data_IF_513470494433
#
_entry.id   IF_513470494433
#
_cell.length_a   1.000
_cell.length_b   1.000
_cell.length_c   1.000
_cell.angle_alpha   90.00
_cell.angle_beta   90.00
_cell.angle_gamma   90.00
#
_symmetry.space_group_name_H-M   'P 1'
#
loop_
_entity.id
_entity.type
_entity.pdbx_description
1 polymer ?
#
# COMPACT_ATOMS: atom_id res chain seq x y z
N UNK A 1 10.96 -17.66 -11.55
CA UNK A 1 10.31 -17.05 -10.81
C UNK A 1 9.82 -17.93 -9.92
N UNK A 2 10.48 -17.73 -8.51
CA UNK A 2 9.62 -18.51 -7.12
C UNK A 2 8.88 -17.62 -6.45
N UNK A 3 7.62 -18.54 -6.36
CA UNK A 3 6.00 -17.70 -5.92
C UNK A 3 5.31 -18.72 -4.62
N UNK A 4 4.95 -18.21 -3.33
CA UNK A 4 4.66 -18.47 -2.41
C UNK A 4 3.02 -18.25 -2.39
N UNK A 5 2.20 -19.27 -1.96
CA UNK A 5 1.03 -19.01 -1.81
C UNK A 5 0.59 -19.98 -0.48
N UNK A 6 -0.61 -19.44 0.61
CA UNK A 6 -1.16 -19.74 1.69
C UNK A 6 -2.16 -20.37 1.34
N UNK A 7 -3.21 -21.16 0.71
CA UNK A 7 -4.21 -21.77 0.80
C UNK A 7 -5.20 -21.93 2.19
N UNK A 8 -6.24 -20.78 2.31
CA UNK A 8 -7.13 -20.97 3.51
C UNK A 8 -6.32 -19.76 4.53
N UNK A 9 -5.68 -18.88 4.25
CA UNK A 9 -4.59 -18.00 5.37
C UNK A 9 -5.97 -17.26 5.76
N UNK A 10 -5.68 -16.88 6.97
CA UNK A 10 -6.80 -16.07 7.78
C UNK A 10 -6.12 -14.52 7.72
N UNK A 11 -4.76 -14.71 7.56
CA UNK A 11 -4.21 -13.22 7.02
C UNK A 11 -4.21 -13.05 5.70
N UNK A 12 -4.75 -11.87 5.55
CA UNK A 12 -4.79 -11.11 3.72
C UNK A 12 -3.90 -11.17 3.23
N UNK A 13 -3.33 -12.35 1.97
CA UNK A 13 -2.55 -12.56 1.48
C UNK A 13 -2.99 -12.88 -0.56
N UNK A 14 -1.57 -11.83 -1.43
CA UNK A 14 -1.95 -12.31 -2.45
C UNK A 14 -2.74 -13.53 -2.67
N UNK A 15 -2.76 -14.38 -3.97
CA UNK A 15 -3.29 -15.73 -4.30
C UNK A 15 -1.63 -16.04 -4.33
N UNK A 16 -0.98 -15.65 -5.44
CA UNK A 16 0.78 -15.54 -5.55
C UNK A 16 1.84 -14.76 -4.60
N UNK A 17 2.23 -14.96 -4.29
CA UNK A 17 3.54 -13.79 -3.63
C UNK A 17 4.72 -14.30 -4.48
N UNK A 18 5.63 -13.46 -5.67
CA UNK A 18 6.95 -13.62 -6.01
C UNK A 18 7.66 -13.37 -5.04
N UNK A 19 8.91 -14.18 -4.36
CA UNK A 19 9.55 -14.85 -3.03
C UNK A 19 11.07 -14.49 -3.46
N UNK A 20 11.24 -15.09 -4.89
CA UNK A 20 12.39 -14.55 -5.54
C UNK A 20 12.45 -14.96 -7.33
N UNK A 21 13.57 -14.95 -7.63
CA UNK A 21 13.90 -14.64 -8.61
C UNK A 21 15.34 -15.08 -9.74
N UNK A 22 15.65 -15.66 -10.96
CA UNK A 22 17.33 -16.17 -11.75
C UNK A 22 16.89 -15.91 -12.43
N UNK A 23 17.79 -14.88 -13.12
CA UNK A 23 17.67 -15.19 -14.78
C UNK A 23 19.18 -15.60 -15.27
N UNK A 24 19.00 -16.64 -16.46
CA UNK A 24 20.35 -17.05 -16.97
C UNK A 24 19.84 -16.89 -18.60
N UNK A 25 21.00 -16.80 -19.32
CA UNK A 25 21.23 -16.86 -20.69
C UNK A 25 21.65 -18.39 -21.24
N UNK A 26 21.14 -18.80 -22.16
CA UNK A 26 20.84 -20.10 -22.74
C UNK A 26 21.09 -20.02 -24.09
N UNK A 27 22.02 -20.92 -24.95
CA UNK A 27 22.11 -20.94 -26.56
C UNK A 27 20.77 -21.95 -26.90
N UNK A 28 20.38 -22.23 -27.86
CA UNK A 28 19.44 -23.17 -28.55
C UNK A 28 19.71 -24.40 -27.87
N UNK A 29 19.13 -24.96 -27.13
CA UNK A 29 19.51 -27.04 -27.01
C UNK A 29 20.55 -26.55 -25.63
N UNK A 30 20.75 -25.58 -24.93
CA UNK A 30 21.62 -25.48 -24.26
C UNK A 30 20.56 -25.91 -22.55
N UNK A 31 21.40 -26.47 -21.21
CA UNK A 31 20.17 -26.82 -20.49
C UNK A 31 21.44 -26.21 -19.13
N UNK A 32 20.74 -25.95 -18.27
CA UNK A 32 20.95 -24.52 -17.18
C UNK A 32 20.52 -25.18 -15.74
N UNK A 33 20.88 -24.88 -14.34
CA UNK A 33 20.46 -25.85 -13.43
C UNK A 33 20.29 -24.05 -12.72
N UNK A 34 19.73 -23.49 -12.06
CA UNK A 34 18.93 -22.55 -11.28
C UNK A 34 19.08 -23.23 -9.83
N UNK A 35 19.64 -22.16 -8.76
CA UNK A 35 19.35 -22.04 -7.46
C UNK A 35 18.68 -20.87 -7.11
N UNK A 36 17.45 -20.85 -6.49
CA UNK A 36 16.37 -19.70 -5.89
C UNK A 36 16.57 -19.84 -4.14
N UNK A 37 17.69 -19.25 -3.57
CA UNK A 37 17.32 -19.01 -2.23
C UNK A 37 16.00 -18.93 -2.00
N UNK A 38 15.40 -19.35 -0.55
CA UNK A 38 14.52 -18.23 0.15
C UNK A 38 14.32 -18.50 1.72
N UNK A 39 14.58 -18.07 2.75
CA UNK A 39 14.50 -18.11 4.28
C UNK A 39 12.94 -18.07 4.66
N UNK A 40 13.45 -17.95 6.30
CA UNK A 40 11.81 -17.38 6.43
C UNK A 40 11.47 -15.98 6.83
N UNK A 41 12.07 -15.01 6.14
CA UNK A 41 11.23 -14.01 5.64
C UNK A 41 10.09 -13.89 4.26
N UNK A 42 11.04 -15.42 4.08
CA UNK A 42 9.96 -15.49 2.90
C UNK A 42 8.42 -15.81 2.65
N UNK A 43 7.83 -16.53 4.43
CA UNK A 43 6.64 -16.61 5.23
C UNK A 43 6.06 -15.38 5.82
N UNK A 44 7.12 -14.44 6.39
CA UNK A 44 6.50 -13.62 7.17
C UNK A 44 5.34 -12.67 6.78
N UNK A 45 4.41 -12.11 8.01
CA UNK A 45 3.76 -11.27 7.41
C UNK A 45 4.02 -9.94 8.74
N UNK A 46 3.47 -9.15 8.09
CA UNK A 46 3.78 -7.90 9.42
C UNK A 46 2.34 -7.87 10.19
N UNK A 47 2.47 -8.36 11.69
CA UNK A 47 1.34 -8.31 12.34
C UNK A 47 0.86 -7.07 13.25
N UNK A 48 -0.22 -6.27 12.89
CA UNK A 48 -0.20 -5.01 13.49
C UNK A 48 -0.57 -5.13 15.00
N UNK A 49 -1.02 -5.79 15.53
CA UNK A 49 -1.46 -6.38 16.98
C UNK A 49 -0.06 -6.61 17.79
N UNK A 50 0.59 -6.94 17.12
CA UNK A 50 1.82 -7.41 18.20
C UNK A 50 3.05 -6.52 17.63
N UNK A 51 2.88 -5.79 16.81
CA UNK A 51 3.91 -5.06 15.87
C UNK A 51 5.10 -5.72 15.59
N UNK A 52 5.18 -6.96 15.51
CA UNK A 52 6.39 -7.64 14.41
C UNK A 52 5.75 -8.43 13.73
N UNK A 53 6.98 -8.63 12.77
CA UNK A 53 7.00 -9.80 12.20
C UNK A 53 6.46 -11.36 12.50
N UNK A 54 5.58 -12.21 11.85
CA UNK A 54 5.01 -13.27 12.72
C UNK A 54 5.07 -14.12 11.42
N UNK A 55 4.98 -15.43 11.40
CA UNK A 55 4.45 -16.20 10.48
C UNK A 55 3.67 -16.86 10.77
N UNK A 56 2.13 -17.39 9.76
CA UNK A 56 1.27 -17.63 10.03
C UNK A 56 1.11 -19.56 9.39
N UNK A 57 1.47 -20.65 10.44
CA UNK A 57 1.18 -21.54 10.34
C UNK A 57 0.60 -22.20 9.15
N UNK A 58 1.31 -23.44 8.27
CA UNK A 58 -0.09 -23.71 7.23
C UNK A 58 0.86 -24.54 6.21
N UNK A 59 0.20 -25.55 4.99
CA UNK A 59 0.87 -26.33 4.04
C UNK A 59 0.98 -24.77 2.85
N UNK A 60 2.33 -24.36 2.95
CA UNK A 60 2.44 -23.18 1.74
C UNK A 60 2.27 -24.09 0.52
N UNK A 61 2.48 -23.05 -0.65
CA UNK A 61 2.26 -23.91 -1.97
C UNK A 61 3.51 -22.86 -2.67
N UNK A 62 4.29 -23.84 -2.96
CA UNK A 62 5.79 -23.53 -3.99
C UNK A 62 5.52 -23.27 -5.27
N UNK A 63 5.51 -22.54 -5.67
CA UNK A 63 5.48 -22.80 -7.12
C UNK A 63 6.67 -22.16 -8.04
N UNK A 64 7.32 -22.77 -9.22
CA UNK A 64 8.57 -22.12 -9.73
C UNK A 64 7.50 -21.71 -11.92
N UNK A 65 7.78 -20.61 -11.96
CA UNK A 65 7.02 -20.33 -13.56
C UNK A 65 8.38 -19.54 -13.99
N UNK A 66 8.09 -19.70 -15.21
CA UNK A 66 8.64 -18.29 -16.34
C UNK A 66 7.72 -17.00 -15.54
N UNK A 67 6.66 -16.74 -15.12
CA UNK A 67 5.98 -15.80 -15.01
C UNK A 67 4.34 -16.03 -14.08
N UNK A 68 3.53 -15.50 -13.69
CA UNK A 68 2.46 -15.74 -12.46
C UNK A 68 1.68 -16.91 -13.42
N UNK A 69 1.55 -16.54 -14.86
CA UNK A 69 0.70 -17.30 -15.71
C UNK A 69 1.02 -18.36 -16.41
N UNK A 70 2.76 -18.56 -15.84
CA UNK A 70 3.22 -19.60 -16.51
C UNK A 70 4.22 -20.58 -15.71
N UNK A 71 3.12 -21.09 -14.79
CA UNK A 71 3.82 -22.06 -13.55
C UNK A 71 4.12 -23.10 -14.32
N UNK A 72 5.24 -23.85 -13.70
CA UNK A 72 5.84 -24.79 -14.78
C UNK A 72 6.10 -26.37 -13.45
N UNK A 73 6.33 -25.57 -12.31
CA UNK A 73 6.61 -26.63 -11.23
C UNK A 73 5.93 -26.38 -9.56
N UNK A 74 5.18 -27.26 -8.97
CA UNK A 74 5.23 -27.03 -7.91
C UNK A 74 4.90 -28.05 -6.88
N UNK A 75 5.26 -27.67 -5.56
CA UNK A 75 5.68 -28.27 -4.28
C UNK A 75 5.03 -27.72 -3.17
N UNK A 76 4.83 -28.74 -2.02
CA UNK A 76 4.03 -28.29 -0.69
C UNK A 76 5.21 -28.02 0.01
N UNK A 77 5.04 -27.24 0.72
CA UNK A 77 5.94 -27.04 2.44
C UNK A 77 5.41 -26.69 3.42
N UNK A 78 5.21 -27.83 4.33
CA UNK A 78 4.37 -27.21 5.96
C UNK A 78 5.93 -26.08 6.49
N UNK A 79 4.97 -25.42 6.99
CA UNK A 79 5.75 -24.61 7.69
C UNK A 79 5.12 -23.86 8.83
N UNK A 80 6.02 -24.44 10.25
CA UNK A 80 5.28 -23.67 11.41
C UNK A 80 5.07 -22.62 11.17
N UNK A 81 4.23 -21.91 12.29
CA UNK A 81 3.42 -20.51 12.47
C UNK A 81 4.36 -20.32 13.67
N UNK A 82 4.52 -18.58 13.77
CA UNK A 82 4.82 -18.34 15.31
C UNK A 82 3.26 -18.31 15.82
N UNK A 83 3.40 -18.08 17.17
CA UNK A 83 1.70 -17.94 17.88
C UNK A 83 1.73 -16.65 18.91
N UNK A 84 1.08 -15.88 17.46
CA UNK A 84 0.79 -14.84 17.59
C UNK A 84 -0.74 -14.34 17.28
N UNK A 85 -1.71 -13.20 18.20
CA UNK A 85 -2.86 -13.01 17.88
C UNK A 85 -3.24 -12.72 16.39
N UNK A 86 -4.85 -13.36 15.74
CA UNK A 86 -4.91 -13.09 14.46
C UNK A 86 -5.27 -11.46 14.25
N UNK A 87 -4.20 -10.85 13.77
CA UNK A 87 -4.98 -9.66 13.32
C UNK A 87 -5.96 -8.91 13.26
N UNK A 88 -7.16 -9.67 12.52
CA UNK A 88 -8.65 -9.28 12.43
C UNK A 88 -9.65 -10.30 13.11
N UNK A 89 -8.97 -10.44 14.38
CA UNK A 89 -9.83 -10.88 15.02
C UNK A 89 -11.02 -10.30 15.92
N UNK A 90 -12.38 -11.13 15.35
CA UNK A 90 -13.67 -10.42 15.89
C UNK A 90 -14.16 -9.61 14.83
N UNK A 91 -13.45 -9.25 13.54
CA UNK A 91 -13.52 -7.95 12.40
C UNK A 91 -14.52 -8.99 11.82
N UNK A 92 -15.58 -8.61 10.97
CA UNK A 92 -16.68 -9.09 9.62
C UNK A 92 -15.81 -8.47 8.60
N UNK A 93 -15.26 -9.15 7.65
CA UNK A 93 -14.07 -8.20 6.20
C UNK A 93 -14.44 -9.17 5.42
N UNK A 94 -15.74 -9.29 4.97
CA UNK A 94 -16.42 -10.13 3.43
C UNK A 94 -15.76 -9.61 2.52
N UNK A 95 -15.86 -8.14 2.65
CA UNK A 95 -15.23 -7.71 1.06
C UNK A 95 -14.11 -8.03 0.75
N UNK A 96 -12.85 -7.51 1.77
CA UNK A 96 -11.55 -8.09 2.02
C UNK A 96 -10.80 -9.62 1.24
N UNK A 97 -11.73 -10.74 2.22
CA UNK A 97 -11.76 -11.47 2.04
C UNK A 97 -12.27 -12.03 0.75
N UNK A 98 -13.12 -11.44 -0.03
CA UNK A 98 -13.46 -11.65 -1.68
C UNK A 98 -12.61 -11.30 -2.06
N UNK A 99 -11.76 -10.35 -1.74
CA UNK A 99 -10.92 -9.64 -2.44
C UNK A 99 -11.57 -8.59 -4.18
N UNK A 100 -13.12 -8.02 -3.59
CA UNK A 100 -13.97 -7.33 -4.08
C UNK A 100 -13.92 -6.17 -3.33
N UNK A 101 -13.05 -5.43 -3.31
CA UNK A 101 -12.84 -3.96 -2.83
C UNK A 101 -12.79 -2.98 -3.74
N UNK A 102 -13.81 -2.85 -4.81
CA UNK A 102 -14.25 -1.96 -5.97
C UNK A 102 -15.11 -0.32 -4.69
N UNK A 103 -15.91 -1.51 -4.20
CA UNK A 103 -16.80 -0.67 -3.16
C UNK A 103 -16.61 -1.61 -1.33
N UNK A 104 -16.14 -0.92 -0.98
CA UNK A 104 -15.71 -1.37 0.60
C UNK A 104 -16.86 -0.96 1.63
N UNK A 105 -18.06 -1.26 1.97
CA UNK A 105 -18.78 -0.66 3.39
C UNK A 105 -18.24 0.54 4.26
N UNK A 106 -18.67 1.06 4.50
CA UNK A 106 -17.66 1.93 5.65
C UNK A 106 -17.75 1.21 6.71
N UNK A 107 -18.27 0.21 7.32
CA UNK A 107 -19.03 -0.58 8.18
C UNK A 107 -17.95 -1.29 8.45
N UNK A 108 -16.88 -1.59 7.50
CA UNK A 108 -16.48 -3.05 7.50
C UNK A 108 -15.19 -2.47 7.52
N UNK A 109 -14.68 -1.29 6.67
CA UNK A 109 -13.59 -0.63 6.81
C UNK A 109 -12.89 -0.01 8.46
N UNK A 110 -14.33 0.24 8.58
CA UNK A 110 -14.01 1.43 10.52
C UNK A 110 -13.63 -0.34 11.09
N UNK A 111 -14.28 -1.03 11.22
CA UNK A 111 -13.70 -2.82 11.79
C UNK A 111 -11.84 -3.18 11.55
N UNK A 112 -11.86 -2.44 10.46
CA UNK A 112 -10.01 -2.70 9.78
C UNK A 112 -9.58 -1.35 10.27
N UNK A 113 -9.72 -0.99 10.42
CA UNK A 113 -9.24 0.40 11.10
C UNK A 113 -9.08 0.57 12.19
N UNK A 114 -10.14 0.05 13.28
CA UNK A 114 -9.90 0.13 14.39
C UNK A 114 -11.10 1.42 15.23
N UNK A 115 -10.88 2.52 13.96
CA UNK A 115 -11.49 3.79 15.13
C UNK A 115 -12.31 4.19 13.96
N UNK A 116 -13.19 5.51 14.43
CA UNK A 116 -13.95 6.20 13.52
C UNK A 116 -13.17 6.43 12.29
N UNK A 117 -13.59 6.68 10.57
CA UNK A 117 -13.49 7.11 9.78
C UNK A 117 -13.00 8.73 9.85
N UNK A 118 -11.74 9.21 9.81
CA UNK A 118 -11.84 10.53 9.97
C UNK A 118 -12.63 11.14 8.96
N UNK A 119 -13.35 12.16 9.35
CA UNK A 119 -14.49 13.38 8.90
C UNK A 119 -13.96 14.26 7.41
N UNK A 120 -12.29 13.70 7.00
CA UNK A 120 -11.58 14.91 6.51
C UNK A 120 -11.14 16.05 6.69
N UNK A 121 -12.25 17.06 8.02
CA UNK A 121 -11.63 17.91 8.34
C UNK A 121 -10.47 18.44 9.45
N UNK A 122 -9.55 18.80 8.61
CA UNK A 122 -8.49 19.52 8.93
C UNK A 122 -9.18 19.97 10.85
N UNK A 123 -8.30 19.53 11.88
CA UNK A 123 -8.95 19.84 13.08
C UNK A 123 -7.25 20.59 14.03
N UNK A 124 -6.33 20.69 13.34
CA UNK A 124 -4.58 20.42 13.90
C UNK A 124 -4.29 21.79 14.21
N UNK A 125 -3.29 22.24 14.10
CA UNK A 125 -2.24 23.43 13.97
C UNK A 125 -1.54 23.17 12.59
N UNK A 126 -1.46 24.21 11.99
CA UNK A 126 -0.36 23.87 10.58
C UNK A 126 0.80 23.50 10.56
N UNK A 127 1.66 22.37 10.23
CA UNK A 127 2.62 21.81 10.41
C UNK A 127 3.76 22.07 9.23
N UNK A 128 5.22 22.13 8.94
CA UNK A 128 5.84 22.03 8.25
C UNK A 128 5.80 21.09 6.85
N UNK A 129 4.96 20.10 7.21
CA UNK A 129 4.43 19.09 6.41
C UNK A 129 3.14 19.17 5.80
N UNK A 130 2.30 20.19 6.05
CA UNK A 130 0.98 20.47 5.52
C UNK A 130 1.12 21.32 4.07
N UNK A 131 0.42 20.66 3.08
CA UNK A 131 0.56 21.56 2.04
C UNK A 131 -0.18 22.69 1.58
N UNK A 132 0.45 23.29 0.93
CA UNK A 132 -0.11 25.26 1.26
C UNK A 132 -1.55 25.31 0.72
N UNK A 133 -2.14 24.86 0.37
CA UNK A 133 -3.71 24.11 0.16
C UNK A 133 -4.68 24.50 1.88
N UNK A 134 -3.99 24.11 2.88
CA UNK A 134 -4.37 24.18 3.99
C UNK A 134 -4.10 25.76 4.81
N UNK A 135 -3.32 26.46 4.06
CA UNK A 135 -3.31 28.11 4.29
C UNK A 135 -5.13 28.48 4.52
N UNK A 136 -5.97 27.86 3.66
CA UNK A 136 -7.50 28.42 3.66
C UNK A 136 -8.05 28.29 4.96
N UNK A 137 -7.66 27.07 5.60
CA UNK A 137 -7.94 27.09 7.27
C UNK A 137 -7.20 27.64 8.40
N UNK A 138 -5.80 28.58 7.79
CA UNK A 138 -5.11 29.24 8.74
C UNK A 138 -5.56 30.62 9.60
N UNK A 139 -5.13 31.28 10.63
CA UNK A 139 -6.00 31.94 11.60
C UNK A 139 -5.71 33.49 10.32
N UNK A 140 -4.63 33.13 9.98
CA UNK A 140 -3.86 34.63 9.52
C UNK A 140 -5.33 34.87 8.28
N UNK A 141 -5.80 36.26 8.03
CA UNK A 141 -6.62 36.49 7.13
C UNK A 141 -5.74 36.84 5.82
N UNK A 142 -4.58 37.27 5.76
CA UNK A 142 -3.49 37.42 4.79
C UNK A 142 -3.47 36.60 3.80
N UNK A 143 -3.41 35.44 4.64
CA UNK A 143 -2.95 34.05 4.23
C UNK A 143 -3.66 33.68 3.30
N UNK A 144 -5.21 33.61 3.92
CA UNK A 144 -6.42 33.25 3.33
C UNK A 144 -6.86 33.86 2.28
N UNK A 145 -6.43 35.33 1.89
CA UNK A 145 -6.49 36.36 0.92
C UNK A 145 -5.36 35.45 -0.31
N UNK A 146 -4.26 35.50 0.26
CA UNK A 146 -3.52 35.25 -1.04
C UNK A 146 -3.75 34.11 -1.22
N UNK A 147 -3.97 32.96 -0.91
CA UNK A 147 -4.40 31.27 -1.46
C UNK A 147 -5.72 31.40 -1.59
N UNK A 148 -6.62 32.62 -1.62
CA UNK A 148 -8.09 32.69 -2.21
C UNK A 148 -7.54 33.02 -3.97
N UNK A 149 -6.34 33.88 -4.09
CA UNK A 149 -6.53 34.09 -5.59
C UNK A 149 -5.71 32.87 -6.53
N UNK A 150 -4.75 31.93 -5.81
CA UNK A 150 -4.27 30.73 -6.35
C UNK A 150 -6.12 29.53 -6.31
N UNK A 151 -6.79 29.65 -5.10
CA UNK A 151 -7.58 28.60 -5.27
C UNK A 151 -8.35 28.98 -6.58
N UNK A 152 -8.82 30.60 -7.11
CA UNK A 152 -9.59 31.02 -8.12
C UNK A 152 -8.91 30.69 -9.86
N UNK A 153 -7.50 31.08 -9.25
CA UNK A 153 -6.45 30.25 -10.91
C UNK A 153 -6.64 29.20 -11.05
N UNK A 154 -6.90 28.22 -10.04
CA UNK A 154 -6.89 26.94 -10.07
C UNK A 154 -8.05 26.88 -10.71
N UNK A 155 -9.40 26.86 -10.07
CA UNK A 155 -10.54 26.88 -10.58
C UNK A 155 -11.08 27.22 -11.98
N UNK A 156 -10.40 28.24 -12.21
CA UNK A 156 -10.57 28.79 -13.84
C UNK A 156 -9.27 27.98 -15.08
N UNK A 157 -8.11 27.35 -14.15
CA UNK A 157 -7.80 26.34 -15.39
C UNK A 157 -8.49 24.90 -15.35
N UNK A 158 -9.21 24.46 -14.54
CA UNK A 158 -9.90 23.33 -14.20
C UNK A 158 -11.52 23.57 -15.38
N UNK A 159 -11.83 24.64 -14.87
CA UNK A 159 -12.69 24.95 -15.89
C UNK A 159 -12.86 24.78 -17.22
N UNK A 160 -11.36 25.25 -17.92
CA UNK A 160 -11.06 25.01 -19.22
C UNK A 160 -10.65 24.02 -19.77
N UNK A 161 -10.75 22.88 -18.86
CA UNK A 161 -10.22 21.36 -19.17
C UNK A 161 -9.02 21.25 -19.51
N UNK A 162 -7.99 22.14 -19.01
CA UNK A 162 -7.14 22.24 -19.22
C UNK A 162 -6.27 22.80 -17.47
N UNK A 163 -6.32 21.59 -16.56
CA UNK A 163 -5.53 22.27 -14.93
C UNK A 163 -4.21 22.40 -15.53
N UNK A 164 -3.81 23.87 -14.98
CA UNK A 164 -2.55 24.26 -14.71
C UNK A 164 -2.11 23.36 -13.65
N UNK A 165 -0.71 22.89 -14.40
CA UNK A 165 0.14 21.65 -13.07
C UNK A 165 1.39 22.67 -12.79
N UNK A 166 1.33 24.10 -13.06
CA UNK A 166 2.17 24.88 -11.78
C UNK A 166 1.58 25.30 -11.05
N UNK A 167 0.34 25.40 -11.03
CA UNK A 167 -0.81 25.79 -9.91
C UNK A 167 -1.53 24.75 -9.12
N UNK A 168 -1.16 23.55 -9.46
CA UNK A 168 -1.47 22.40 -9.23
C UNK A 168 -0.52 21.50 -7.97
N UNK A 169 0.65 22.21 -8.91
CA UNK A 169 2.27 21.74 -7.93
C UNK A 169 2.31 22.87 -7.05
N UNK A 170 2.27 24.25 -7.06
CA UNK A 170 1.93 25.72 -5.76
C UNK A 170 1.46 25.16 -4.58
N UNK A 171 -0.21 24.59 -5.19
CA UNK A 171 -1.41 23.99 -4.18
C UNK A 171 -0.78 22.66 -3.63
N UNK A 172 -0.35 21.60 -3.97
CA UNK A 172 0.12 20.76 -3.00
C UNK A 172 1.47 20.78 -2.29
N UNK A 173 2.01 21.83 -2.65
CA UNK A 173 3.70 21.95 -2.03
C UNK A 173 3.34 22.04 -0.53
N UNK A 174 4.06 21.20 0.07
CA UNK A 174 3.93 21.37 1.89
C UNK A 174 5.08 22.68 2.19
N UNK A 175 4.74 23.25 3.27
CA UNK A 175 5.63 24.22 3.46
C UNK A 175 6.85 23.89 3.96
N UNK A 176 7.52 22.98 4.35
CA UNK A 176 8.93 22.48 4.22
C UNK A 176 9.44 22.72 2.89
N UNK A 177 8.79 22.66 1.71
CA UNK A 177 9.24 23.00 0.88
C UNK A 177 9.69 24.49 0.20
N UNK A 178 9.37 25.04 0.73
CA UNK A 178 9.21 26.80 0.58
C UNK A 178 9.89 27.21 1.75
N UNK A 179 10.55 26.52 2.61
CA UNK A 179 11.09 26.88 3.64
C UNK A 179 12.59 26.70 3.18
N UNK A 180 13.04 25.79 2.26
CA UNK A 180 14.44 25.31 1.87
C UNK A 180 14.73 25.72 0.40
N UNK A 181 13.68 26.63 -0.10
CA UNK A 181 14.13 27.52 -1.04
C UNK A 181 13.90 29.19 -0.75
N UNK A 182 13.83 29.38 0.46
CA UNK A 182 14.03 30.89 1.35
C UNK A 182 15.42 31.18 1.88
N UNK A 183 16.29 29.86 1.84
CA UNK A 183 17.19 29.90 2.71
C UNK A 183 18.48 29.65 1.85
#
# INVERSE_FOLDING_TARGET
>A
QLYVSLPGAEVFRPALELKGFAKVFLQPGERGTLTIPFDDKTFRYWNAVTGRWEVEGGDYGIAIGASSEDIRLRASLRVEGTSAPQPYAGASLPSYQSGRIAAVPDDEFRQLLGHPIPDGRWQGELSLNDPLSRLREGRSRLCRLVFGVIEKKKAQSEARGKPDLNILFIYNIPFRAIAKTTN
#
